data_IF_817463638040
#
_entry.id   IF_817463638040
#
_cell.length_a   1.000
_cell.length_b   1.000
_cell.length_c   1.000
_cell.angle_alpha   90.00
_cell.angle_beta   90.00
_cell.angle_gamma   90.00
#
_symmetry.space_group_name_H-M   'P 1'
#
loop_
_entity.id
_entity.type
_entity.pdbx_description
1 polymer ?
#
# COMPACT_ATOMS: atom_id res chain seq x y z
N UNK A 1 -30.00 21.31 -29.31
CA UNK A 1 -29.89 19.68 -28.03
C UNK A 1 -28.27 19.33 -28.39
N UNK A 2 -28.20 19.17 -27.09
CA UNK A 2 -26.25 19.77 -26.61
C UNK A 2 -25.97 19.36 -25.11
N UNK A 3 -25.98 18.01 -24.95
CA UNK A 3 -26.10 17.73 -23.11
C UNK A 3 -24.47 18.10 -22.38
N UNK A 4 -24.67 19.45 -21.86
CA UNK A 4 -23.43 19.50 -20.69
C UNK A 4 -22.97 17.50 -20.30
N UNK A 5 -21.67 17.59 -20.05
CA UNK A 5 -21.06 16.52 -19.95
C UNK A 5 -20.75 16.93 -18.69
N UNK A 6 -21.44 16.72 -17.15
CA UNK A 6 -21.21 17.26 -16.01
C UNK A 6 -19.62 16.57 -15.40
N UNK A 7 -18.94 17.59 -15.23
CA UNK A 7 -17.55 16.80 -14.85
C UNK A 7 -17.91 16.24 -13.47
N UNK A 8 -18.08 15.28 -13.27
CA UNK A 8 -17.71 14.27 -11.72
C UNK A 8 -16.35 14.76 -11.03
N UNK A 9 -16.09 15.69 -11.03
CA UNK A 9 -14.82 16.19 -9.89
C UNK A 9 -14.88 14.80 -8.78
N UNK A 10 -13.72 14.05 -8.90
CA UNK A 10 -13.26 12.67 -8.15
C UNK A 10 -12.74 14.00 -6.73
N UNK A 11 -13.89 13.81 -5.53
CA UNK A 11 -13.22 15.08 -4.75
C UNK A 11 -12.74 13.67 -4.29
N UNK A 12 -11.67 14.18 -4.31
CA UNK A 12 -10.26 13.82 -3.47
C UNK A 12 -10.18 14.66 -1.90
N UNK A 13 -10.55 13.65 -0.84
CA UNK A 13 -11.06 14.07 0.19
C UNK A 13 -9.30 14.22 0.70
N UNK A 14 -8.82 15.04 0.79
CA UNK A 14 -7.72 15.77 1.39
C UNK A 14 -8.91 15.71 2.70
N UNK A 15 -8.38 15.01 3.93
CA UNK A 15 -8.59 15.67 5.45
C UNK A 15 -7.61 16.18 5.87
N UNK A 16 -7.84 17.64 5.87
CA UNK A 16 -6.88 18.11 6.62
C UNK A 16 -7.03 17.78 8.24
N UNK A 17 -6.51 16.78 8.89
CA UNK A 17 -6.26 16.78 9.86
C UNK A 17 -5.02 16.47 10.29
N UNK A 18 -5.10 18.14 10.64
CA UNK A 18 -3.80 18.31 11.79
C UNK A 18 -3.79 17.40 12.91
N UNK A 19 -3.10 16.78 13.28
CA UNK A 19 -3.19 15.82 14.55
C UNK A 19 -1.47 15.97 14.49
N UNK A 20 -1.34 16.78 15.52
CA UNK A 20 0.02 17.43 16.23
C UNK A 20 0.70 15.87 16.19
N UNK A 21 1.89 15.73 15.42
CA UNK A 21 3.05 15.01 15.15
C UNK A 21 3.96 14.23 16.65
N UNK A 22 3.16 14.16 17.46
CA UNK A 22 3.42 13.30 18.89
C UNK A 22 4.06 12.28 18.27
N UNK A 23 5.42 12.72 18.17
CA UNK A 23 6.47 11.56 18.41
C UNK A 23 6.71 10.24 19.36
N UNK A 24 5.99 8.66 19.00
CA UNK A 24 5.23 7.81 19.79
C UNK A 24 6.32 7.23 20.83
N UNK A 25 6.52 7.74 22.02
CA UNK A 25 7.27 6.69 22.78
C UNK A 25 6.64 5.29 22.96
N UNK A 26 7.30 4.36 22.25
CA UNK A 26 6.53 2.91 22.23
C UNK A 26 5.32 2.99 21.28
N UNK A 27 4.50 1.96 20.73
CA UNK A 27 3.66 1.72 20.30
C UNK A 27 2.55 1.97 21.48
N UNK A 28 1.10 2.36 20.79
CA UNK A 28 0.30 2.78 21.78
C UNK A 28 -0.43 1.51 22.56
N UNK A 29 -0.46 1.26 23.94
CA UNK A 29 -0.90 0.34 24.58
C UNK A 29 -2.27 -0.24 23.63
N UNK A 30 -3.23 0.54 23.41
CA UNK A 30 -4.86 0.58 22.85
C UNK A 30 -4.46 0.06 21.67
N UNK A 31 -3.53 0.53 20.76
CA UNK A 31 -3.09 -0.46 19.74
C UNK A 31 -2.81 -1.94 20.13
N UNK A 32 -1.70 -1.72 21.00
CA UNK A 32 -1.23 -2.87 21.19
C UNK A 32 -2.53 -4.05 21.50
N UNK A 33 -3.62 -3.70 22.40
CA UNK A 33 -4.49 -4.90 22.93
C UNK A 33 -5.58 -4.84 22.12
N UNK A 34 -5.90 -4.03 20.95
CA UNK A 34 -6.71 -4.21 19.73
C UNK A 34 -5.83 -4.82 18.74
N UNK A 35 -4.75 -5.23 18.52
CA UNK A 35 -3.74 -6.10 17.11
C UNK A 35 -3.89 -7.34 17.96
N UNK A 36 -3.65 -7.57 19.59
CA UNK A 36 -3.62 -8.43 20.44
C UNK A 36 -4.70 -9.33 20.42
N UNK A 37 -6.20 -8.58 20.36
CA UNK A 37 -7.49 -8.93 20.24
C UNK A 37 -7.54 -9.33 18.45
N UNK A 38 -7.21 -9.13 17.78
CA UNK A 38 -7.22 -9.57 16.17
C UNK A 38 -6.45 -10.84 15.98
N UNK A 39 -5.48 -11.00 16.60
CA UNK A 39 -4.06 -12.26 17.16
C UNK A 39 -5.00 -13.38 16.85
N UNK A 40 -5.73 -12.71 18.36
CA UNK A 40 -6.51 -13.89 19.39
C UNK A 40 -7.56 -14.51 18.14
N UNK A 41 -8.14 -13.44 17.39
CA UNK A 41 -9.55 -14.02 16.84
C UNK A 41 -9.11 -14.80 15.66
N UNK A 42 -8.02 -14.51 14.97
CA UNK A 42 -7.55 -15.43 14.38
C UNK A 42 -6.55 -16.84 14.69
N UNK A 43 -6.48 -17.03 15.63
CA UNK A 43 -5.72 -18.11 16.20
C UNK A 43 -4.66 -18.27 16.25
N UNK A 44 -4.03 -16.77 16.42
CA UNK A 44 -2.44 -16.60 16.42
C UNK A 44 -1.88 -16.21 17.62
N UNK A 45 -0.72 -16.91 18.60
CA UNK A 45 -0.14 -15.86 19.03
C UNK A 45 0.36 -14.50 19.10
N UNK A 46 0.14 -14.36 20.11
CA UNK A 46 0.05 -12.84 20.64
C UNK A 46 2.04 -12.40 20.92
N UNK A 47 2.28 -12.76 19.55
CA UNK A 47 3.80 -12.16 19.83
C UNK A 47 4.01 -10.59 19.70
N UNK A 48 5.19 -10.14 19.98
CA UNK A 48 5.83 -8.94 20.05
C UNK A 48 5.78 -8.62 18.36
N UNK A 49 6.84 -9.53 17.99
CA UNK A 49 6.87 -9.10 16.79
C UNK A 49 5.79 -8.98 15.16
N UNK A 50 4.76 -9.77 15.88
CA UNK A 50 3.37 -9.39 14.85
C UNK A 50 2.70 -8.55 15.66
N UNK A 51 2.53 -7.73 17.10
CA UNK A 51 1.79 -7.07 17.14
C UNK A 51 2.81 -5.32 16.54
N UNK A 52 3.90 -5.23 16.39
CA UNK A 52 5.27 -4.04 15.75
C UNK A 52 4.58 -3.98 14.44
N UNK A 53 5.05 -5.33 13.79
CA UNK A 53 4.99 -4.90 12.07
C UNK A 53 3.03 -4.48 11.60
N UNK A 54 2.14 -5.37 12.53
CA UNK A 54 0.69 -4.61 12.29
C UNK A 54 0.20 -3.09 12.56
N UNK A 55 1.07 -2.62 13.95
CA UNK A 55 1.15 -1.50 14.05
C UNK A 55 1.62 -0.81 13.61
N UNK A 56 2.78 -1.08 12.34
CA UNK A 56 3.39 -0.06 11.49
C UNK A 56 2.10 -0.08 10.24
N UNK A 57 1.81 -1.02 9.59
CA UNK A 57 0.93 -1.18 8.87
C UNK A 57 -0.21 -0.57 9.19
N UNK A 58 -1.36 -0.79 9.99
CA UNK A 58 -2.60 -0.01 10.51
C UNK A 58 -2.41 1.60 9.89
N UNK A 59 -1.92 2.07 10.34
CA UNK A 59 -2.17 3.77 10.15
C UNK A 59 -1.59 3.83 8.41
N UNK A 60 -1.16 2.67 7.60
CA UNK A 60 -0.87 3.00 6.63
C UNK A 60 -2.21 2.59 5.43
N UNK A 61 -2.34 3.43 4.58
CA UNK A 61 -3.65 3.03 3.36
C UNK A 61 -2.88 2.57 2.28
N UNK A 62 -2.16 1.59 2.02
CA UNK A 62 -1.65 1.15 1.04
C UNK A 62 -0.58 -0.14 1.90
N UNK A 63 0.40 -0.21 0.80
CA UNK A 63 2.09 -1.64 0.83
C UNK A 63 2.76 -1.28 1.47
N UNK A 64 3.48 -1.81 2.13
CA UNK A 64 5.46 -1.55 2.44
C UNK A 64 5.66 -2.82 2.05
N UNK A 65 7.26 -2.53 1.85
CA UNK A 65 8.32 -3.99 1.76
C UNK A 65 8.69 -4.06 3.20
N UNK A 66 9.21 -5.44 2.97
CA UNK A 66 10.30 -5.24 4.60
C UNK A 66 11.34 -4.70 4.95
N UNK A 67 12.14 -3.75 3.89
CA UNK A 67 12.93 -2.56 4.17
C UNK A 67 11.92 -1.94 5.10
N UNK A 68 10.77 -1.32 4.14
CA UNK A 68 10.45 0.11 4.61
C UNK A 68 9.65 -0.06 6.01
N UNK A 69 9.42 -1.42 6.43
CA UNK A 69 8.49 -2.31 7.42
C UNK A 69 9.64 -1.89 8.80
N UNK A 70 10.71 -2.47 8.34
CA UNK A 70 11.88 -2.19 9.40
C UNK A 70 12.30 -1.07 9.92
N UNK A 71 12.30 -0.77 8.58
CA UNK A 71 13.27 1.11 8.70
C UNK A 71 11.73 1.87 9.75
N UNK A 72 10.90 1.77 9.64
CA UNK A 72 9.51 2.35 10.05
C UNK A 72 9.46 1.68 11.66
N UNK A 73 9.99 0.78 11.97
CA UNK A 73 9.78 -0.03 13.11
C UNK A 73 11.26 0.73 13.89
N UNK A 74 12.28 0.81 13.62
CA UNK A 74 13.28 1.50 13.62
C UNK A 74 13.26 3.19 14.25
N UNK A 75 12.03 3.59 13.20
CA UNK A 75 11.95 4.88 14.01
C UNK A 75 10.83 5.21 15.07
N UNK A 76 10.13 4.35 15.07
CA UNK A 76 8.72 4.25 16.10
C UNK A 76 8.74 3.90 17.52
N UNK A 77 10.29 2.84 17.65
CA UNK A 77 10.19 2.00 18.49
C UNK A 77 11.12 3.38 19.62
N UNK A 78 11.08 2.74 20.92
CA UNK A 78 11.86 3.93 21.79
C UNK A 78 13.37 3.05 21.63
N UNK A 79 13.98 4.23 22.48
CA UNK A 79 15.66 3.66 22.50
C UNK A 79 15.28 2.49 23.55
N UNK A 80 15.95 1.44 23.20
CA UNK A 80 15.68 0.32 24.30
C UNK A 80 14.94 -0.82 24.07
N UNK A 81 13.71 -0.59 23.51
CA UNK A 81 12.88 -1.61 22.79
C UNK A 81 13.06 -2.56 21.83
N UNK A 82 13.30 -3.91 22.27
CA UNK A 82 13.64 -5.00 21.24
C UNK A 82 12.95 -5.05 20.23
N UNK A 83 13.28 -4.74 19.10
CA UNK A 83 12.74 -4.52 17.54
C UNK A 83 13.38 -5.98 17.09
N UNK A 84 12.43 -6.67 16.37
CA UNK A 84 12.52 -7.78 16.04
C UNK A 84 13.45 -7.41 14.33
N UNK A 85 14.72 -8.75 14.29
CA UNK A 85 15.62 -8.20 13.53
C UNK A 85 14.58 -8.57 11.72
N UNK A 86 15.47 -8.22 10.87
CA UNK A 86 14.75 -8.33 9.38
C UNK A 86 14.32 -9.52 8.94
N UNK A 87 14.78 -10.43 9.09
CA UNK A 87 14.72 -12.50 9.27
C UNK A 87 13.47 -12.55 9.71
N UNK A 88 13.58 -11.59 10.97
CA UNK A 88 11.86 -11.53 12.18
C UNK A 88 11.03 -11.38 11.37
N UNK A 89 11.25 -9.71 10.76
CA UNK A 89 9.93 -9.36 10.04
C UNK A 89 9.85 -10.25 9.02
N UNK A 90 10.75 -10.96 7.98
CA UNK A 90 10.31 -11.51 6.83
C UNK A 90 9.34 -12.52 6.77
N UNK A 91 9.99 -13.83 8.39
CA UNK A 91 8.94 -14.88 8.82
C UNK A 91 8.07 -14.37 9.62
N UNK A 92 7.82 -13.00 9.97
CA UNK A 92 6.38 -12.63 10.55
C UNK A 92 5.66 -12.37 10.02
N UNK A 93 5.68 -10.96 8.39
CA UNK A 93 5.16 -11.35 7.38
C UNK A 93 4.19 -12.35 6.49
N UNK A 94 5.05 -13.44 6.50
CA UNK A 94 4.72 -14.79 5.67
C UNK A 94 3.55 -15.28 6.47
N UNK A 95 4.21 -15.50 7.89
CA UNK A 95 3.07 -16.11 8.61
C UNK A 95 1.70 -15.50 9.00
N UNK A 96 2.17 -13.87 8.32
CA UNK A 96 0.30 -13.41 8.48
C UNK A 96 -0.17 -13.10 7.08
N UNK A 97 0.62 -13.21 5.52
CA UNK A 97 0.32 -13.41 4.70
C UNK A 97 -0.82 -15.10 4.74
N UNK A 98 0.32 -15.47 5.02
CA UNK A 98 -0.58 -17.82 5.05
C UNK A 98 -1.94 -17.47 5.86
N UNK A 99 -1.78 -16.44 6.88
CA UNK A 99 -3.12 -16.63 7.72
C UNK A 99 -4.57 -15.22 7.11
N UNK A 100 -3.99 -15.06 6.20
CA UNK A 100 -4.83 -13.87 5.09
C UNK A 100 -5.28 -12.59 5.93
N UNK A 101 -3.83 -12.40 7.40
CA UNK A 101 -4.27 -11.05 7.72
C UNK A 101 -3.43 -9.82 6.90
N UNK A 102 -2.59 -10.12 5.87
CA UNK A 102 -2.11 -9.49 5.17
C UNK A 102 -2.17 -9.84 3.68
N UNK A 103 -2.11 -9.24 2.73
CA UNK A 103 -2.02 -9.51 1.16
C UNK A 103 -0.55 -8.82 1.34
N UNK A 104 -0.07 -9.58 0.08
CA UNK A 104 1.40 -9.60 -0.52
C UNK A 104 1.20 -8.92 -1.87
N UNK A 105 1.86 -7.96 -2.74
CA UNK A 105 2.00 -7.74 -3.75
C UNK A 105 3.35 -7.56 -4.19
N UNK A 106 3.49 -8.96 -5.22
CA UNK A 106 5.22 -8.73 -6.11
C UNK A 106 4.90 -7.55 -6.54
N UNK A 107 6.36 -6.81 -6.83
CA UNK A 107 6.35 -5.77 -7.90
C UNK A 107 7.34 -6.10 -8.71
N UNK A 108 7.33 -5.03 -10.13
CA UNK A 108 8.74 -5.39 -10.85
C UNK A 108 10.21 -5.23 -10.09
N UNK A 109 10.81 -6.12 -10.25
CA UNK A 109 12.32 -5.92 -9.71
C UNK A 109 12.72 -6.56 -7.81
N UNK A 110 11.83 -7.40 -8.61
CA UNK A 110 11.89 -8.56 -7.19
C UNK A 110 11.18 -8.76 -5.30
N UNK A 111 10.58 -6.84 -5.73
CA UNK A 111 10.28 -6.62 -4.40
C UNK A 111 8.90 -6.80 -4.13
N UNK A 112 8.56 -7.61 -2.81
CA UNK A 112 7.26 -7.55 -2.58
C UNK A 112 6.72 -6.87 -1.53
N UNK A 113 6.09 -5.97 -1.24
CA UNK A 113 5.26 -5.35 -0.79
C UNK A 113 4.16 -6.16 0.24
N UNK A 114 3.84 -5.66 1.30
CA UNK A 114 2.45 -6.27 2.16
C UNK A 114 1.89 -5.08 2.58
N UNK A 115 0.33 -5.46 2.52
CA UNK A 115 -0.82 -4.65 3.23
C UNK A 115 -1.77 -5.37 3.83
N UNK A 116 -2.60 -4.46 4.73
CA UNK A 116 -3.34 -5.21 5.66
C UNK A 116 -4.94 -6.07 4.93
N UNK A 117 -5.45 -7.49 5.16
CA UNK A 117 -6.45 -7.51 4.47
C UNK A 117 -7.34 -7.40 5.28
N UNK A 118 -7.81 -5.98 4.95
CA UNK A 118 -9.18 -5.35 5.86
C UNK A 118 -10.23 -5.34 5.06
N UNK A 119 -10.21 -5.31 3.59
CA UNK A 119 -11.07 -5.34 2.34
C UNK A 119 -10.91 -5.69 1.11
N UNK A 120 -11.44 -6.17 0.54
CA UNK A 120 -11.23 -6.84 -0.70
C UNK A 120 -10.93 -5.03 -1.90
N UNK A 121 -9.36 -5.55 -2.52
CA UNK A 121 -9.12 -4.50 -3.13
C UNK A 121 -8.42 -4.54 -4.58
N UNK A 122 -7.97 -3.98 -5.43
CA UNK A 122 -6.70 -3.56 -6.63
C UNK A 122 -5.83 -2.73 -6.72
N UNK A 123 -5.15 -3.09 -7.31
CA UNK A 123 -4.31 -2.17 -7.18
C UNK A 123 -3.56 -1.14 -8.68
N UNK A 124 -3.35 -0.27 -8.00
CA UNK A 124 -2.68 0.90 -9.58
C UNK A 124 -1.47 1.38 -8.83
N UNK A 125 -0.05 0.33 -9.89
CA UNK A 125 1.32 1.01 -9.31
C UNK A 125 1.78 1.52 -10.42
N UNK A 126 2.61 2.92 -9.98
CA UNK A 126 3.03 3.78 -10.64
C UNK A 126 4.29 3.24 -11.32
N UNK A 127 4.80 3.36 -12.70
CA UNK A 127 6.23 2.81 -13.49
C UNK A 127 7.06 3.21 -13.05
N UNK A 128 6.99 5.29 -12.87
CA UNK A 128 7.79 5.58 -12.75
C UNK A 128 8.20 5.87 -11.05
N UNK A 129 7.73 5.94 -10.06
CA UNK A 129 8.46 6.00 -8.20
C UNK A 129 7.70 5.00 -8.01
N UNK A 130 6.95 3.93 -8.54
CA UNK A 130 6.71 2.57 -7.92
C UNK A 130 5.87 2.92 -6.64
N UNK A 131 5.19 3.64 -6.60
CA UNK A 131 3.96 4.07 -5.79
C UNK A 131 2.81 3.63 -5.77
N UNK A 132 2.05 2.98 -4.70
CA UNK A 132 0.90 1.96 -5.19
C UNK A 132 -0.05 2.65 -4.31
N UNK A 133 -1.13 2.58 -5.14
CA UNK A 133 -2.64 3.06 -4.93
C UNK A 133 -3.73 1.86 -4.72
N UNK A 134 -4.24 1.83 -3.72
CA UNK A 134 -5.23 0.60 -3.23
C UNK A 134 -6.52 1.13 -4.20
N UNK A 135 -7.47 0.26 -5.01
CA UNK A 135 -8.56 0.89 -5.42
C UNK A 135 -9.41 0.16 -4.92
N UNK A 136 -10.58 0.46 -4.14
CA UNK A 136 -12.04 -0.95 -3.99
C UNK A 136 -12.11 -1.45 -5.05
N UNK A 137 -12.50 -3.11 -4.64
CA UNK A 137 -12.78 -3.88 -5.42
C UNK A 137 -14.01 -3.60 -6.08
N UNK A 138 -14.65 -2.61 -5.62
CA UNK A 138 -16.45 -2.60 -6.09
C UNK A 138 -16.35 -1.46 -7.08
N UNK A 139 -14.98 -0.80 -7.34
CA UNK A 139 -14.55 0.07 -8.56
C UNK A 139 -14.62 -0.46 -9.70
N UNK A 140 -14.01 -1.78 -9.75
CA UNK A 140 -14.09 -2.80 -10.88
C UNK A 140 -14.93 -3.74 -11.21
N UNK A 141 -15.79 -4.15 -10.33
CA UNK A 141 -16.33 -5.16 -10.59
C UNK A 141 -17.33 -5.23 -12.35
N UNK A 142 -18.04 -4.49 -12.58
CA UNK A 142 -18.36 -4.41 -13.78
C UNK A 142 -17.68 -5.22 -15.01
N UNK A 143 -16.20 -4.41 -14.91
CA UNK A 143 -14.97 -5.12 -15.75
C UNK A 143 -14.34 -6.47 -15.32
N UNK A 144 -14.78 -7.16 -14.58
CA UNK A 144 -14.55 -8.20 -13.45
C UNK A 144 -15.68 -9.03 -14.32
N UNK A 145 -16.46 -8.95 -14.33
CA UNK A 145 -17.74 -9.53 -14.22
C UNK A 145 -17.61 -9.81 -16.02
N UNK A 146 -17.86 -8.88 -16.75
CA UNK A 146 -17.52 -8.89 -18.30
C UNK A 146 -16.88 -9.70 -18.88
N UNK A 147 -15.69 -9.58 -18.12
CA UNK A 147 -14.40 -10.37 -18.14
C UNK A 147 -14.43 -12.17 -17.96
N UNK A 148 -15.33 -12.34 -16.83
CA UNK A 148 -16.03 -13.54 -16.81
C UNK A 148 -16.86 -14.19 -17.39
N UNK A 149 -17.66 -13.55 -17.90
CA UNK A 149 -18.63 -13.91 -19.17
C UNK A 149 -18.26 -14.20 -20.13
N UNK A 150 -17.13 -13.45 -20.50
CA UNK A 150 -16.49 -13.68 -22.46
C UNK A 150 -15.58 -15.20 -21.95
N UNK A 151 -15.22 -15.20 -20.94
CA UNK A 151 -13.73 -16.20 -20.56
C UNK A 151 -14.08 -17.63 -20.32
N UNK A 152 -15.45 -17.88 -19.29
CA UNK A 152 -15.88 -18.66 -18.58
C UNK A 152 -15.32 -19.06 -17.28
N UNK A 153 -14.17 -17.89 -17.51
CA UNK A 153 -12.71 -17.83 -15.85
C UNK A 153 -13.66 -17.40 -14.58
N UNK A 154 -13.51 -18.86 -13.72
CA UNK A 154 -13.71 -18.75 -12.64
C UNK A 154 -12.83 -17.69 -11.51
N UNK A 155 -13.10 -16.81 -10.59
CA UNK A 155 -11.94 -15.84 -9.80
C UNK A 155 -11.90 -16.91 -8.73
N UNK A 156 -10.86 -16.93 -8.21
CA UNK A 156 -10.54 -17.14 -6.42
C UNK A 156 -11.06 -16.18 -5.98
N UNK A 157 -11.06 -15.88 -4.00
CA UNK A 157 -11.32 -15.07 -3.51
C UNK A 157 -9.77 -14.25 -3.27
N UNK A 158 -8.65 -14.94 -3.76
CA UNK A 158 -7.58 -14.23 -3.95
C UNK A 158 -7.25 -13.33 -5.45
N UNK A 159 -8.41 -13.18 -6.10
CA UNK A 159 -8.33 -12.64 -7.33
C UNK A 159 -8.08 -10.82 -7.08
N UNK A 160 -6.91 -9.99 -7.52
CA UNK A 160 -6.78 -9.15 -7.72
C UNK A 160 -6.31 -8.67 -9.11
N UNK A 161 -6.55 -7.57 -9.43
CA UNK A 161 -5.67 -6.58 -10.35
C UNK A 161 -4.98 -5.96 -10.21
N UNK A 162 -3.83 -5.92 -11.04
CA UNK A 162 -2.86 -4.44 -10.69
C UNK A 162 -2.74 -3.90 -12.20
N UNK A 163 -3.23 -2.70 -11.92
CA UNK A 163 -2.90 -1.35 -13.48
C UNK A 163 -1.84 -0.96 -13.14
N UNK A 164 -0.65 -1.00 -14.12
CA UNK A 164 0.31 0.11 -14.12
C UNK A 164 0.17 1.06 -15.28
N UNK A 165 0.80 2.31 -14.26
CA UNK A 165 0.44 3.98 -15.03
C UNK A 165 1.89 4.64 -14.33
N UNK A 166 1.02 5.99 -14.47
CA UNK A 166 1.31 7.23 -13.70
C UNK A 166 0.49 7.30 -12.48
N UNK A 167 1.30 7.61 -11.26
CA UNK A 167 0.50 8.35 -10.14
C UNK A 167 0.18 10.02 -10.59
N UNK A 168 -0.50 10.48 -9.67
CA UNK A 168 -1.02 11.72 -9.60
C UNK A 168 0.50 12.77 -9.69
N UNK A 169 0.98 12.49 -8.95
CA UNK A 169 2.40 13.60 -8.72
C UNK A 169 3.32 13.04 -9.94
N UNK A 170 3.63 12.00 -10.28
CA UNK A 170 4.16 11.81 -11.50
C UNK A 170 3.57 11.98 -13.15
N UNK A 171 2.19 12.44 -12.77
CA UNK A 171 1.78 12.95 -14.15
C UNK A 171 1.39 14.31 -14.39
N UNK A 172 1.88 15.06 -13.18
CA UNK A 172 1.80 16.68 -12.72
C UNK A 172 3.86 17.08 -13.42
N UNK A 173 4.59 15.90 -12.79
CA UNK A 173 5.86 16.39 -12.73
C UNK A 173 6.06 15.85 -14.59
N UNK A 174 4.79 15.32 -15.49
CA UNK A 174 5.31 15.11 -16.93
C UNK A 174 4.75 16.37 -17.34
N UNK A 175 3.47 16.90 -16.97
CA UNK A 175 3.34 18.25 -17.52
C UNK A 175 3.73 19.48 -17.41
N UNK A 176 4.48 19.17 -15.99
CA UNK A 176 5.32 21.41 -15.80
C UNK A 176 6.54 20.64 -16.82
N UNK A 177 6.92 20.00 -17.58
CA UNK A 177 8.16 19.91 -18.36
C UNK A 177 7.77 20.09 -19.83
N UNK A 178 6.33 20.31 -20.15
CA UNK A 178 5.89 19.99 -21.57
C UNK A 178 5.54 21.75 -21.67
N UNK A 179 6.53 22.40 -21.61
CA UNK A 179 6.97 23.71 -22.49
C UNK A 179 6.10 23.65 -23.83
N UNK A 180 5.48 24.21 -24.61
CA UNK A 180 4.94 24.06 -25.70
C UNK A 180 6.57 24.86 -26.74
N UNK A 181 7.19 25.49 -26.03
CA UNK A 181 8.16 26.06 -26.84
C UNK A 181 9.66 25.30 -26.70
N UNK A 182 9.56 24.25 -26.37
CA UNK A 182 10.96 23.90 -25.97
C UNK A 182 10.82 22.57 -26.78
N UNK A 183 11.97 22.46 -28.02
CA UNK A 183 11.73 21.60 -28.68
C UNK A 183 12.88 20.24 -27.93
N UNK A 184 13.18 20.12 -26.64
CA UNK A 184 13.81 19.53 -26.25
C UNK A 184 13.47 18.08 -25.51
N UNK A 185 13.54 16.60 -25.44
CA UNK A 185 12.71 15.56 -25.09
C UNK A 185 13.08 16.35 -23.37
N UNK A 186 12.31 15.81 -22.27
CA UNK A 186 12.26 15.93 -20.96
C UNK A 186 13.56 14.86 -20.86
N UNK A 187 14.56 15.09 -20.38
CA UNK A 187 15.63 14.39 -20.08
C UNK A 187 15.46 13.58 -18.88
N UNK A 188 15.34 12.34 -19.47
CA UNK A 188 14.91 10.88 -17.75
C UNK A 188 16.13 11.43 -17.09
N UNK A 189 16.19 11.80 -15.37
CA UNK A 189 16.79 11.93 -14.74
C UNK A 189 16.95 10.13 -14.17
N UNK A 190 18.12 9.68 -14.61
CA UNK A 190 18.64 8.23 -14.08
C UNK A 190 18.57 7.99 -12.66
N UNK A 191 17.98 7.17 -12.35
CA UNK A 191 17.29 6.78 -10.29
C UNK A 191 19.08 6.84 -10.70
N UNK A 192 19.61 7.54 -9.11
CA UNK A 192 20.69 7.26 -8.56
C UNK A 192 20.44 5.65 -8.10
N UNK A 193 20.60 4.76 -8.44
CA UNK A 193 21.11 3.83 -7.44
C UNK A 193 22.21 3.83 -6.24
N UNK A 194 21.04 3.72 -5.13
CA UNK A 194 21.20 4.01 -3.69
C UNK A 194 22.30 2.26 -3.92
N UNK A 195 23.82 2.33 -3.84
CA UNK A 195 24.37 1.04 -3.43
C UNK A 195 24.79 0.69 -1.97
#
# INVERSE_FOLDING_TARGET
MGRSISSLVIRVVWRDTEQVARKPSGLDPAVTERIGELLRDRGLRRMASRIQVLAVLEPVSGHLSVAEIHQRLTACLAAGARRPDLATVYRTVSTLVDQEVLHALPLDGGVTTYGLATAPHHHAVCIQCGAIIEVPARQLSSALEHAMAGSSFALSERAGLTLHGLCPACQDSVQGLADPTDPRPPQRRAAQRAH
#
